data_IF_145457379648
#
_entry.id   IF_145457379648
#
_cell.length_a   1.000
_cell.length_b   1.000
_cell.length_c   1.000
_cell.angle_alpha   90.00
_cell.angle_beta   90.00
_cell.angle_gamma   90.00
#
_symmetry.space_group_name_H-M   'P 1'
#
loop_
_entity.id
_entity.type
_entity.pdbx_description
1 polymer ?
#
# COMPACT_ATOMS: atom_id res chain seq x y z
N UNK A 1 22.83 9.76 -19.47
CA UNK A 1 21.77 8.90 -18.79
C UNK A 1 22.49 7.71 -18.11
N UNK A 2 22.88 7.86 -16.70
CA UNK A 2 23.86 6.46 -16.51
C UNK A 2 22.18 5.19 -15.99
N UNK A 3 22.51 4.43 -15.67
CA UNK A 3 21.48 3.09 -15.62
C UNK A 3 20.66 3.74 -14.37
N UNK A 4 21.53 4.30 -13.55
CA UNK A 4 20.63 4.65 -12.26
C UNK A 4 19.36 5.73 -12.39
N UNK A 5 19.99 6.99 -13.22
CA UNK A 5 18.92 7.64 -13.63
C UNK A 5 17.41 6.68 -14.37
N UNK A 6 18.08 6.19 -15.23
CA UNK A 6 17.15 4.91 -16.13
C UNK A 6 16.24 4.13 -15.40
N UNK A 7 16.76 3.80 -14.32
CA UNK A 7 15.88 3.13 -13.03
C UNK A 7 15.01 3.73 -11.96
N UNK A 8 15.25 5.23 -11.78
CA UNK A 8 14.51 6.00 -11.03
C UNK A 8 13.32 6.98 -11.86
N UNK A 9 14.27 7.04 -13.36
CA UNK A 9 12.93 7.33 -14.00
C UNK A 9 11.72 6.33 -14.72
N UNK A 10 12.45 4.95 -14.73
CA UNK A 10 11.52 3.67 -14.95
C UNK A 10 10.16 3.59 -13.32
N UNK A 11 10.84 3.62 -12.69
CA UNK A 11 9.77 3.25 -10.88
C UNK A 11 8.99 4.27 -11.31
N UNK A 12 9.59 5.65 -11.40
CA UNK A 12 8.40 7.25 -11.37
C UNK A 12 7.17 6.47 -12.45
N UNK A 13 7.36 5.71 -13.64
CA UNK A 13 6.71 5.87 -14.72
C UNK A 13 5.51 4.96 -14.13
N UNK A 14 5.73 3.46 -13.58
CA UNK A 14 5.14 2.45 -12.93
C UNK A 14 4.16 3.07 -11.94
N UNK A 15 4.74 3.97 -11.17
CA UNK A 15 4.54 5.09 -10.24
C UNK A 15 3.24 5.66 -10.46
N UNK A 16 3.34 6.26 -11.56
CA UNK A 16 2.65 7.09 -12.24
C UNK A 16 1.12 6.45 -12.68
N UNK A 17 1.27 5.51 -13.58
CA UNK A 17 0.19 4.87 -13.98
C UNK A 17 -0.36 3.97 -12.84
N UNK A 18 0.43 2.96 -11.92
CA UNK A 18 -0.39 2.50 -10.76
C UNK A 18 -1.42 3.73 -10.42
N UNK A 19 -1.06 4.65 -10.27
CA UNK A 19 -1.86 5.97 -9.31
C UNK A 19 -3.04 6.04 -10.43
N UNK A 20 -2.69 6.70 -11.38
CA UNK A 20 -3.89 7.34 -12.80
C UNK A 20 -4.70 5.69 -12.53
N UNK A 21 -4.32 4.67 -13.04
CA UNK A 21 -5.04 3.28 -12.60
C UNK A 21 -5.81 3.02 -11.35
N UNK A 22 -5.55 3.17 -10.38
CA UNK A 22 -6.21 2.70 -9.13
C UNK A 22 -7.38 4.40 -9.12
N UNK A 23 -6.82 5.16 -9.31
CA UNK A 23 -7.85 6.86 -9.14
C UNK A 23 -8.70 6.41 -10.16
N UNK A 24 -8.54 6.05 -10.97
CA UNK A 24 -9.62 5.57 -12.50
C UNK A 24 -10.93 3.93 -11.96
N UNK A 25 -9.73 3.33 -11.40
CA UNK A 25 -11.32 1.99 -10.86
C UNK A 25 -11.64 3.11 -9.50
N UNK A 26 -11.15 3.55 -8.69
CA UNK A 26 -11.72 4.41 -7.62
C UNK A 26 -13.14 4.96 -8.10
N UNK A 27 -12.99 5.53 -9.12
CA UNK A 27 -13.91 6.35 -9.94
C UNK A 27 -15.30 6.22 -10.65
N UNK A 28 -14.53 4.46 -10.60
CA UNK A 28 -15.45 3.28 -10.90
C UNK A 28 -16.38 2.76 -10.06
N UNK A 29 -16.08 3.30 -8.89
CA UNK A 29 -16.22 2.39 -7.38
C UNK A 29 -15.90 0.89 -7.14
N UNK A 30 -14.92 0.58 -8.61
CA UNK A 30 -14.14 -0.62 -8.23
C UNK A 30 -12.91 -0.96 -7.55
N UNK A 31 -12.54 -1.79 -6.62
CA UNK A 31 -11.82 -2.64 -5.91
C UNK A 31 -10.95 -3.24 -6.87
N UNK A 32 -9.40 -2.88 -7.00
CA UNK A 32 -8.35 -3.39 -7.82
C UNK A 32 -8.03 -4.74 -7.24
N UNK A 33 -8.54 -5.08 -6.11
CA UNK A 33 -8.01 -6.58 -5.43
C UNK A 33 -9.33 -7.02 -5.26
N UNK A 34 -10.29 -7.09 -5.48
CA UNK A 34 -11.95 -7.75 -5.30
C UNK A 34 -12.01 -7.82 -7.06
N UNK A 35 -11.50 -7.33 -8.23
CA UNK A 35 -11.20 -7.58 -9.78
C UNK A 35 -10.53 -8.68 -9.76
N UNK A 36 -8.98 -8.19 -9.26
CA UNK A 36 -7.97 -9.28 -9.28
C UNK A 36 -8.05 -10.79 -8.69
N UNK A 37 -8.77 -11.16 -7.60
CA UNK A 37 -8.97 -12.04 -6.87
C UNK A 37 -10.45 -12.85 -7.48
N UNK A 38 -10.92 -12.10 -8.09
CA UNK A 38 -12.26 -12.83 -8.64
C UNK A 38 -11.63 -13.97 -9.48
N UNK A 39 -10.58 -13.50 -9.99
CA UNK A 39 -10.18 -14.78 -11.17
C UNK A 39 -10.63 -14.40 -12.39
N UNK A 40 -11.69 -13.79 -12.64
CA UNK A 40 -12.62 -13.43 -13.78
C UNK A 40 -11.36 -12.55 -14.39
N UNK A 41 -11.74 -12.56 -15.94
CA UNK A 41 -10.50 -11.32 -16.80
C UNK A 41 -11.10 -9.89 -17.00
N UNK A 42 -10.13 -8.98 -16.66
CA UNK A 42 -10.46 -7.12 -17.31
C UNK A 42 -10.13 -6.74 -18.20
N UNK A 43 -9.50 -7.66 -19.27
CA UNK A 43 -8.70 -7.13 -20.26
C UNK A 43 -8.91 -6.08 -20.79
N UNK A 44 -10.84 -5.85 -20.90
CA UNK A 44 -11.50 -5.13 -21.38
C UNK A 44 -11.20 -3.46 -20.90
N UNK A 45 -11.39 -3.70 -19.38
CA UNK A 45 -11.46 -2.45 -18.24
C UNK A 45 -9.91 -2.03 -18.54
N UNK A 46 -8.75 -3.03 -18.42
CA UNK A 46 -7.48 -2.40 -18.50
C UNK A 46 -7.23 -1.60 -19.52
N UNK A 47 -7.66 -2.38 -20.94
CA UNK A 47 -6.90 -1.52 -22.42
C UNK A 47 -7.84 -0.40 -22.34
N UNK A 48 -8.94 -0.22 -21.81
CA UNK A 48 -10.12 1.02 -21.58
C UNK A 48 -9.17 2.28 -21.13
N UNK A 49 -8.59 1.94 -19.88
CA UNK A 49 -8.24 2.58 -18.92
C UNK A 49 -6.73 3.04 -19.53
N UNK A 50 -5.58 2.15 -19.65
CA UNK A 50 -4.51 2.06 -20.55
C UNK A 50 -4.53 3.25 -21.82
N UNK A 51 -5.39 3.07 -22.85
CA UNK A 51 -5.90 4.00 -24.00
C UNK A 51 -6.08 5.73 -22.98
N UNK A 52 -6.68 5.58 -22.35
CA UNK A 52 -6.62 7.07 -21.47
C UNK A 52 -5.26 7.14 -20.83
N UNK A 53 -4.90 6.67 -20.03
CA UNK A 53 -3.40 6.79 -19.78
C UNK A 53 -2.28 6.92 -20.77
N UNK A 54 -2.62 6.90 -22.38
CA UNK A 54 -2.04 7.33 -23.21
C UNK A 54 -1.75 8.01 -23.95
N UNK A 55 -3.44 8.76 -24.02
CA UNK A 55 -3.44 9.97 -24.20
C UNK A 55 -3.16 11.44 -22.94
N UNK A 56 -3.28 10.64 -21.83
CA UNK A 56 -3.05 12.03 -21.03
C UNK A 56 -1.49 12.26 -20.45
N UNK A 57 -0.96 10.70 -20.66
CA UNK A 57 0.77 10.91 -20.40
C UNK A 57 1.70 10.32 -21.16
N UNK A 58 1.86 10.57 -22.54
CA UNK A 58 2.14 10.14 -23.51
C UNK A 58 3.87 9.60 -23.87
N UNK A 59 4.02 10.69 -23.06
CA UNK A 59 5.76 10.22 -22.36
C UNK A 59 6.09 9.57 -22.07
N UNK A 60 5.42 9.51 -20.54
CA UNK A 60 5.28 8.08 -19.32
C UNK A 60 4.57 6.83 -20.01
N UNK A 61 3.39 6.91 -20.92
CA UNK A 61 3.53 6.03 -21.68
C UNK A 61 4.86 5.31 -22.58
N UNK A 62 5.38 5.82 -23.21
CA UNK A 62 6.66 5.18 -23.77
C UNK A 62 7.31 4.97 -23.15
N UNK A 63 7.60 5.57 -22.21
CA UNK A 63 8.81 4.96 -21.17
C UNK A 63 8.32 3.16 -20.32
N UNK A 64 6.72 3.14 -20.09
CA UNK A 64 6.05 2.46 -20.17
C UNK A 64 6.51 0.81 -21.23
N UNK A 65 6.01 1.17 -21.98
CA UNK A 65 6.33 0.46 -23.16
C UNK A 65 7.81 0.00 -23.63
N UNK A 66 8.78 0.91 -23.03
CA UNK A 66 10.21 0.86 -23.32
C UNK A 66 10.41 -0.51 -22.38
N UNK A 67 9.94 -0.81 -21.13
CA UNK A 67 10.01 -0.98 -20.14
C UNK A 67 9.74 -2.45 -20.05
N UNK A 68 8.30 -2.52 -20.41
CA UNK A 68 7.49 -3.71 -20.10
C UNK A 68 7.26 -4.68 -21.22
N UNK A 69 7.92 -3.84 -22.80
CA UNK A 69 7.46 -4.41 -24.08
C UNK A 69 5.88 -4.02 -24.43
N UNK A 70 5.15 -4.35 -23.65
CA UNK A 70 3.76 -4.66 -23.95
C UNK A 70 2.85 -4.31 -23.07
N UNK A 71 1.28 -3.49 -23.45
CA UNK A 71 0.46 -3.44 -22.44
C UNK A 71 0.02 -4.88 -21.62
N UNK A 72 0.15 -5.83 -22.55
CA UNK A 72 -0.31 -7.17 -22.02
C UNK A 72 0.57 -7.55 -20.63
N UNK A 73 1.71 -7.72 -21.20
CA UNK A 73 2.83 -8.08 -19.41
C UNK A 73 1.97 -7.15 -18.66
N UNK A 74 2.04 -5.68 -18.53
CA UNK A 74 1.62 -5.09 -17.56
C UNK A 74 0.26 -5.39 -17.16
N UNK A 75 -0.49 -5.94 -17.97
CA UNK A 75 -2.01 -6.67 -17.50
C UNK A 75 -1.88 -7.97 -17.08
N UNK A 76 -0.87 -8.96 -17.64
CA UNK A 76 -0.61 -10.19 -17.12
C UNK A 76 0.12 -10.04 -15.32
N UNK A 77 0.90 -8.64 -15.27
CA UNK A 77 1.29 -8.69 -13.75
C UNK A 77 0.40 -8.31 -13.05
N UNK A 78 -0.58 -7.63 -12.94
CA UNK A 78 -1.46 -6.87 -12.21
C UNK A 78 -2.44 -8.14 -12.26
N UNK A 79 -2.74 -8.72 -13.01
CA UNK A 79 -3.59 -10.14 -13.16
C UNK A 79 -3.02 -11.57 -11.93
N UNK A 80 -1.50 -10.99 -11.76
CA UNK A 80 -1.26 -12.08 -11.00
C UNK A 80 -0.98 -11.44 -9.79
N UNK A 81 -0.84 -10.56 -9.34
CA UNK A 81 -1.39 -10.13 -8.40
C UNK A 81 -0.39 -8.80 -7.87
N UNK A 82 0.07 -8.15 -8.95
CA UNK A 82 1.11 -6.89 -9.08
C UNK A 82 0.47 -5.56 -8.47
N UNK A 83 0.59 -4.88 -7.05
CA UNK A 83 0.03 -3.98 -6.83
C UNK A 83 -1.55 -4.52 -5.91
N UNK A 84 -1.54 -5.99 -5.41
CA UNK A 84 -2.53 -6.41 -4.70
C UNK A 84 -2.03 -7.20 -3.46
N UNK A 85 -1.05 -8.50 -4.10
CA UNK A 85 -0.05 -9.18 -3.33
C UNK A 85 0.91 -8.74 -3.11
N UNK A 86 1.54 -8.69 -1.39
CA UNK A 86 2.83 -8.16 -1.32
C UNK A 86 3.61 -9.05 -2.02
N UNK A 87 3.87 -10.04 -1.80
CA UNK A 87 4.92 -11.25 -2.11
C UNK A 87 4.69 -11.43 -4.09
N UNK A 88 3.88 -10.83 -4.64
CA UNK A 88 3.82 -10.90 -6.29
C UNK A 88 4.34 -9.47 -6.39
N UNK A 89 4.47 -8.10 -5.55
CA UNK A 89 4.30 -6.96 -5.81
C UNK A 89 5.87 -6.47 -6.03
N UNK A 90 6.35 -6.42 -7.09
CA UNK A 90 7.50 -5.77 -7.46
C UNK A 90 8.20 -4.37 -8.31
N UNK A 91 6.91 -3.58 -8.32
CA UNK A 91 7.08 -2.39 -9.03
C UNK A 91 7.10 -1.64 -8.11
N UNK A 92 5.79 -1.76 -7.40
CA UNK A 92 5.72 -0.66 -6.33
C UNK A 92 6.23 -1.38 -4.69
N UNK A 93 6.68 -0.11 -4.04
CA UNK A 93 7.34 -0.83 -2.53
C UNK A 93 6.44 -0.78 -1.64
N UNK A 94 4.71 -0.09 -1.89
CA UNK A 94 3.95 -0.10 -0.96
C UNK A 94 2.84 -0.38 -1.63
N UNK A 95 2.23 -1.08 -1.00
CA UNK A 95 0.44 -1.38 -1.40
C UNK A 95 -0.38 -0.41 -0.77
N UNK A 96 -1.34 0.40 -0.53
CA UNK A 96 -1.80 0.46 0.09
C UNK A 96 -3.52 0.13 -0.34
N UNK A 97 -4.55 0.81 1.03
CA UNK A 97 -5.92 0.79 0.77
C UNK A 97 -6.32 1.43 2.20
N UNK A 98 -7.04 2.37 1.52
CA UNK A 98 -7.82 3.48 2.21
C UNK A 98 -9.14 2.81 2.45
N UNK A 99 -9.57 3.31 3.77
CA UNK A 99 -11.26 3.24 3.98
C UNK A 99 -12.17 3.51 3.14
N UNK A 100 -13.09 3.69 2.08
CA UNK A 100 -13.92 4.74 1.41
C UNK A 100 -14.78 5.02 2.53
N UNK A 101 -14.69 4.83 3.66
CA UNK A 101 -15.66 5.55 4.71
C UNK A 101 -14.95 6.37 4.94
N UNK A 102 -13.63 7.30 4.80
CA UNK A 102 -13.13 8.46 5.81
C UNK A 102 -12.88 9.39 4.44
N UNK A 103 -14.11 10.58 4.68
CA UNK A 103 -14.40 11.73 4.04
C UNK A 103 -12.67 12.01 3.35
N UNK A 104 -12.07 12.57 2.63
CA UNK A 104 -10.84 13.77 2.09
C UNK A 104 -10.32 14.65 2.75
N UNK A 105 -11.60 15.07 3.41
CA UNK A 105 -10.71 16.16 4.76
C UNK A 105 -9.96 14.92 5.66
N UNK A 106 -9.13 14.49 5.47
CA UNK A 106 -8.47 13.25 5.62
C UNK A 106 -7.89 13.23 7.01
N UNK A 107 -7.67 12.84 7.87
CA UNK A 107 -7.37 12.97 9.58
C UNK A 107 -6.09 13.55 9.53
N UNK A 108 -6.45 14.77 10.46
CA UNK A 108 -5.09 16.17 10.91
C UNK A 108 -3.67 15.19 10.22
N UNK A 109 -3.17 15.36 9.74
CA UNK A 109 -1.57 14.95 9.34
C UNK A 109 -0.92 14.19 10.07
N UNK A 110 -1.21 15.55 11.49
CA UNK A 110 -0.62 15.46 12.60
C UNK A 110 -1.05 14.49 13.90
N UNK A 111 -2.61 14.40 13.87
CA UNK A 111 -2.98 13.50 14.67
C UNK A 111 -3.14 12.02 14.65
N UNK A 112 -3.09 11.84 13.18
CA UNK A 112 -2.64 10.52 12.51
C UNK A 112 -1.87 9.73 13.34
N UNK A 113 -2.18 8.46 13.61
CA UNK A 113 -0.93 8.03 14.00
C UNK A 113 -1.25 6.29 13.41
N UNK A 114 0.10 5.34 13.72
CA UNK A 114 -0.25 3.94 12.80
C UNK A 114 0.26 3.06 13.61
N UNK A 115 -0.41 1.75 14.12
CA UNK A 115 0.23 0.13 14.68
C UNK A 115 0.89 -0.44 13.75
N UNK A 116 2.30 -0.42 13.89
CA UNK A 116 3.11 -1.20 13.31
C UNK A 116 2.92 -2.72 13.26
N UNK A 117 2.79 -3.68 12.54
CA UNK A 117 2.68 -5.10 12.46
C UNK A 117 3.82 -5.32 12.19
N UNK A 118 4.92 -6.22 12.20
CA UNK A 118 5.83 -6.87 11.36
C UNK A 118 5.97 -8.21 11.52
N UNK A 119 6.11 -9.12 10.31
CA UNK A 119 5.14 -10.61 10.00
C UNK A 119 6.49 -10.99 8.84
N UNK A 120 6.84 -12.55 9.28
CA UNK A 120 7.80 -13.13 8.07
C UNK A 120 7.08 -13.02 6.86
N UNK A 121 7.77 -13.21 5.58
CA UNK A 121 7.45 -13.32 4.11
C UNK A 121 6.15 -14.25 4.14
N UNK A 122 6.26 -15.06 4.80
CA UNK A 122 5.09 -16.71 4.11
C UNK A 122 4.17 -16.06 4.77
N UNK A 123 3.70 -15.38 5.99
CA UNK A 123 2.52 -14.55 6.46
C UNK A 123 1.97 -13.82 5.86
N UNK A 124 2.61 -12.83 5.38
CA UNK A 124 2.26 -11.48 4.76
C UNK A 124 1.22 -11.11 4.17
N UNK A 125 1.05 -12.27 2.67
CA UNK A 125 0.16 -12.14 2.31
C UNK A 125 -1.56 -12.28 2.36
N UNK A 126 -1.36 -13.28 3.66
CA UNK A 126 -2.90 -14.16 4.10
C UNK A 126 -3.58 -12.52 5.16
N UNK A 127 -2.40 -12.13 6.22
CA UNK A 127 -2.51 -11.00 7.35
C UNK A 127 -2.73 -9.69 5.86
N UNK A 128 -2.00 -9.39 4.96
CA UNK A 128 -2.37 -8.45 4.31
C UNK A 128 -3.85 -8.37 3.57
N UNK A 129 -4.51 -9.46 3.35
CA UNK A 129 -5.43 -9.49 2.75
C UNK A 129 -6.61 -9.26 3.88
N UNK A 130 -6.61 -9.87 4.85
CA UNK A 130 -7.50 -9.57 6.12
C UNK A 130 -7.40 -8.36 6.55
N UNK A 131 -6.12 -7.03 6.58
CA UNK A 131 -6.27 -5.91 7.00
C UNK A 131 -6.64 -5.32 6.42
N UNK A 132 -6.54 -5.48 4.45
CA UNK A 132 -6.99 -4.49 3.83
C UNK A 132 -8.45 -4.60 3.59
N UNK A 133 -9.17 -5.77 3.62
CA UNK A 133 -10.62 -5.92 3.49
C UNK A 133 -10.93 -5.01 4.70
N UNK A 134 -10.82 -5.28 6.04
CA UNK A 134 -10.97 -4.87 7.30
C UNK A 134 -11.42 -3.03 6.90
N UNK A 135 -10.20 -2.60 6.46
CA UNK A 135 -9.90 -1.09 6.19
C UNK A 135 -11.10 -1.05 4.97
N UNK A 136 -11.02 -1.73 3.76
CA UNK A 136 -12.10 -1.36 2.90
C UNK A 136 -13.63 -1.09 3.75
N UNK A 137 -13.81 -2.74 4.41
CA UNK A 137 -15.33 -2.33 5.04
C UNK A 137 -15.68 -1.19 6.35
N UNK A 138 -14.36 -0.48 6.66
CA UNK A 138 -14.71 0.50 7.43
C UNK A 138 -14.51 0.09 8.52
N UNK A 139 -13.82 -1.28 9.33
CA UNK A 139 -13.97 -1.93 10.32
C UNK A 139 -12.61 -1.59 10.99
N UNK A 140 -11.70 -1.68 10.55
CA UNK A 140 -10.60 -1.55 11.48
C UNK A 140 -9.86 -0.05 11.18
N UNK A 141 -8.97 0.76 10.08
CA UNK A 141 -8.76 1.56 10.76
C UNK A 141 -9.15 2.52 9.51
N UNK A 142 -8.47 4.14 9.15
CA UNK A 142 -8.42 4.56 8.09
C UNK A 142 -8.05 4.67 7.01
N UNK A 143 -7.15 3.65 7.05
CA UNK A 143 -5.90 3.13 5.94
C UNK A 143 -5.09 2.41 6.21
N UNK A 144 -4.63 1.54 5.51
CA UNK A 144 -3.31 0.76 5.82
C UNK A 144 -2.47 0.51 4.92
N UNK A 145 -1.35 0.42 4.92
CA UNK A 145 0.07 0.35 3.85
C UNK A 145 0.61 -1.02 4.45
N UNK A 146 1.40 -1.97 2.94
CA UNK A 146 2.15 -3.11 3.62
C UNK A 146 3.36 -3.11 2.74
N UNK A 147 4.79 -3.52 2.93
CA UNK A 147 5.46 -3.42 1.92
C UNK A 147 5.92 -4.57 1.64
N UNK A 148 6.53 -4.36 -0.01
CA UNK A 148 6.59 -5.68 -1.07
C UNK A 148 7.10 -6.58 -0.96
N UNK A 149 7.36 -7.00 -1.85
CA UNK A 149 8.78 -8.26 -2.84
C UNK A 149 9.91 -7.13 -3.12
N UNK A 150 9.34 -5.66 -3.57
CA UNK A 150 10.83 -4.64 -3.99
C UNK A 150 11.08 -4.76 -3.08
N UNK A 151 12.99 -4.87 -3.34
CA UNK A 151 13.97 -4.48 -2.29
C UNK A 151 14.01 -3.47 -2.12
N UNK A 152 13.52 -3.06 -0.47
CA UNK A 152 14.63 -1.33 -0.25
C UNK A 152 15.66 -1.66 0.68
N UNK A 153 16.63 -0.81 0.15
CA UNK A 153 17.82 -1.00 0.55
C UNK A 153 18.22 -0.39 1.76
N UNK A 154 17.44 0.35 2.17
CA UNK A 154 17.35 0.37 4.15
C UNK A 154 16.54 -0.57 4.74
N UNK A 155 15.77 -1.85 4.49
CA UNK A 155 15.43 -2.71 5.27
C UNK A 155 16.71 -3.44 6.07
N UNK A 156 15.93 -3.49 7.35
CA UNK A 156 17.41 -3.93 8.61
C UNK A 156 17.10 -5.25 8.39
N UNK A 157 15.93 -6.05 8.34
CA UNK A 157 15.89 -7.85 8.05
C UNK A 157 14.90 -7.86 6.86
N UNK A 158 14.25 -9.16 6.29
CA UNK A 158 13.62 -9.72 5.63
C UNK A 158 11.79 -9.64 5.91
N UNK A 159 11.57 -9.13 7.54
CA UNK A 159 10.29 -9.34 7.64
C UNK A 159 9.91 -8.24 6.45
N UNK A 160 8.41 -8.18 6.63
CA UNK A 160 7.98 -7.40 6.14
C UNK A 160 6.99 -6.64 7.05
N UNK A 161 6.13 -5.67 6.60
CA UNK A 161 5.79 -4.62 7.65
C UNK A 161 4.23 -3.89 6.52
N UNK A 162 3.02 -3.98 8.00
CA UNK A 162 1.74 -3.16 7.65
C UNK A 162 1.98 -1.96 8.67
N UNK A 163 1.69 -1.34 8.28
CA UNK A 163 0.97 0.44 8.82
C UNK A 163 -0.64 0.09 8.66
N UNK A 164 -1.26 0.49 10.28
CA UNK A 164 -2.27 0.54 10.31
C UNK A 164 -2.47 1.72 10.78
N UNK A 165 -3.65 2.63 9.96
CA UNK A 165 -3.87 3.98 10.34
C UNK A 165 -5.24 4.08 11.32
N UNK A 166 -4.72 4.78 12.06
CA UNK A 166 -6.06 5.90 13.04
C UNK A 166 -5.54 7.43 12.98
N UNK A 167 -7.58 7.93 13.15
CA UNK A 167 -7.36 8.89 12.61
C UNK A 167 -6.87 10.29 13.40
N UNK A 168 -6.87 9.47 14.67
CA UNK A 168 -6.32 10.53 15.94
C UNK A 168 -5.73 9.82 17.07
N UNK A 169 -4.32 9.93 17.47
CA UNK A 169 -3.68 9.36 18.33
C UNK A 169 -4.29 9.90 19.63
N UNK A 170 -4.89 10.13 19.82
CA UNK A 170 -5.44 10.92 20.72
C UNK A 170 -6.72 10.48 21.65
N UNK A 171 -7.52 9.74 20.52
CA UNK A 171 -8.96 8.72 21.13
C UNK A 171 -8.27 7.42 20.66
N UNK A 172 -7.63 7.36 22.18
CA UNK A 172 -7.03 6.09 23.19
C UNK A 172 -8.48 5.07 23.08
N UNK A 173 -9.48 5.44 22.58
CA UNK A 173 -10.78 3.96 22.65
C UNK A 173 -10.62 3.69 21.23
N UNK A 174 -10.42 4.31 19.57
CA UNK A 174 -10.17 4.05 18.50
C UNK A 174 -8.70 2.93 18.75
N UNK A 175 -7.91 3.79 19.01
CA UNK A 175 -6.49 3.02 19.09
C UNK A 175 -6.63 1.95 19.86
N UNK A 176 -7.09 1.52 20.82
CA UNK A 176 -7.47 0.34 21.16
C UNK A 176 -8.52 -0.50 20.60
N UNK A 177 -9.48 -0.02 20.41
CA UNK A 177 -10.41 -0.99 19.03
C UNK A 177 -9.53 -1.48 18.19
N UNK A 178 -8.72 -0.84 17.53
CA UNK A 178 -8.26 -0.64 16.40
C UNK A 178 -7.24 -2.15 16.33
N UNK A 179 -6.33 -2.01 17.81
CA UNK A 179 -5.69 -2.94 18.30
C UNK A 179 -6.16 -4.57 18.32
N UNK A 180 -7.81 -4.22 18.74
CA UNK A 180 -8.46 -5.90 19.22
C UNK A 180 -8.69 -6.45 17.80
N UNK A 181 -9.47 -5.74 17.29
CA UNK A 181 -9.60 -6.12 16.28
C UNK A 181 -8.25 -6.87 15.32
N UNK A 182 -7.13 -6.18 15.30
CA UNK A 182 -5.85 -6.58 14.78
C UNK A 182 -5.70 -7.99 16.21
N UNK A 183 -5.85 -8.41 16.74
CA UNK A 183 -5.97 -9.25 17.70
C UNK A 183 -6.62 -10.67 17.41
N UNK A 184 -8.03 -10.06 17.13
CA UNK A 184 -8.79 -10.98 16.38
C UNK A 184 -8.15 -11.48 15.11
N UNK A 185 -7.61 -11.28 14.45
CA UNK A 185 -7.02 -11.68 13.11
C UNK A 185 -5.47 -12.27 13.53
N UNK A 186 -5.58 -12.30 14.48
CA UNK A 186 -4.23 -13.72 15.02
C UNK A 186 -2.78 -12.63 15.05
N UNK A 187 -2.74 -11.63 15.53
CA UNK A 187 -1.98 -10.69 15.68
C UNK A 187 -1.57 -10.37 16.88
N UNK A 188 -0.56 -11.50 17.18
CA UNK A 188 -0.79 -11.98 19.11
C UNK A 188 0.74 -11.20 19.73
N UNK A 189 1.96 -11.30 18.45
CA UNK A 189 3.31 -9.86 18.95
C UNK A 189 3.02 -8.67 19.59
N UNK A 190 4.15 -8.39 20.20
CA UNK A 190 4.08 -7.13 20.67
C UNK A 190 3.87 -6.07 18.92
N UNK A 191 3.15 -5.10 19.12
CA UNK A 191 3.07 -4.00 18.41
C UNK A 191 3.03 -2.61 18.43
N UNK A 192 4.00 -2.20 18.13
CA UNK A 192 3.99 -0.50 18.62
C UNK A 192 3.01 0.37 17.50
N UNK A 193 2.92 1.25 18.42
CA UNK A 193 2.11 2.83 17.83
C UNK A 193 2.75 3.98 17.54
N UNK A 194 3.09 4.25 16.28
CA UNK A 194 3.78 5.80 16.07
C UNK A 194 3.03 6.87 15.78
N UNK A 195 3.59 7.70 16.21
CA UNK A 195 2.44 9.15 15.66
C UNK A 195 3.02 9.79 14.73
N UNK A 196 2.09 10.19 13.18
CA UNK A 196 2.25 10.77 12.18
C UNK A 196 3.58 11.82 12.43
N UNK A 197 3.46 13.00 13.22
CA UNK A 197 3.94 14.27 13.82
C UNK A 197 5.66 13.11 14.05
N UNK A 198 5.60 12.04 14.48
CA UNK A 198 7.03 11.96 14.85
C UNK A 198 7.67 11.30 13.52
N UNK A 199 7.13 10.35 12.39
CA UNK A 199 7.74 10.34 10.96
C UNK A 199 8.15 12.07 10.53
N UNK A 200 7.55 13.53 11.07
CA UNK A 200 7.86 14.05 10.33
C UNK A 200 9.02 15.40 10.58
N UNK A 201 8.94 14.88 11.89
CA UNK A 201 10.55 15.22 12.96
C UNK A 201 11.57 14.08 12.34
N UNK A 202 11.65 13.33 11.42
CA UNK A 202 12.86 12.70 11.15
C UNK A 202 13.15 11.33 12.21
N UNK A 203 12.48 11.23 13.66
CA UNK A 203 12.47 10.19 14.57
C UNK A 203 12.38 8.99 14.07
N UNK A 204 13.35 8.54 13.95
CA UNK A 204 13.32 7.00 13.14
C UNK A 204 14.03 5.86 14.67
N UNK A 205 13.80 4.87 15.14
CA UNK A 205 14.23 4.47 16.03
C UNK A 205 16.05 3.82 15.70
N UNK A 206 16.63 4.43 16.94
CA UNK A 206 18.04 4.29 16.53
C UNK A 206 18.35 3.64 17.99
N UNK A 207 19.31 2.78 18.11
CA UNK A 207 20.06 2.65 19.33
C UNK A 207 19.96 3.06 20.50
N UNK A 208 18.89 2.92 21.48
CA UNK A 208 18.74 4.07 22.92
C UNK A 208 17.34 4.76 22.47
N UNK A 209 17.01 5.43 21.27
CA UNK A 209 15.62 5.72 21.25
C UNK A 209 14.52 4.99 20.72
N UNK A 210 13.28 5.14 21.83
CA UNK A 210 12.10 4.43 21.66
C UNK A 210 10.89 5.48 20.97
N UNK A 211 10.58 5.39 19.83
CA UNK A 211 9.18 6.11 19.28
C UNK A 211 8.15 5.76 19.39
N UNK A 212 8.23 4.76 20.15
CA UNK A 212 6.72 4.30 20.03
C UNK A 212 5.83 5.14 21.30
N UNK A 213 4.44 5.05 20.89
CA UNK A 213 3.74 5.62 21.90
C UNK A 213 2.73 5.09 22.77
N UNK A 214 1.98 4.20 22.11
CA UNK A 214 1.24 2.89 22.95
C UNK A 214 2.06 1.43 22.02
N UNK A 215 2.15 0.97 22.81
CA UNK A 215 3.15 -0.68 22.89
C UNK A 215 1.66 -1.72 23.85
N UNK A 216 1.77 -2.67 23.31
CA UNK A 216 0.76 -3.66 23.52
C UNK A 216 1.19 -5.07 22.77
#
# INVERSE_FOLDING_TARGET
MDAADTVELSDSAYAIFEFFFRSQLHMRKKSLSLIVESGEPFEELFHEIFTEFSTVYPEVYDLLISQFQSPEEIYRMIREGEGVIPSKTYQARWIEQDSPHVDGRAADIEKAGKWLVFLPPDQVDDIWRQIRDRTWEGTLGISAKVSTAKPDPDARDDRKVIYVYTADWEDEADVMRVREELRRIGITDRIGYKRNIETFKGEYSAKGKKVTFYSA
#
